data_IF_061919172293
#
_entry.id   IF_061919172293
#
_cell.length_a   1.000
_cell.length_b   1.000
_cell.length_c   1.000
_cell.angle_alpha   90.00
_cell.angle_beta   90.00
_cell.angle_gamma   90.00
#
_symmetry.space_group_name_H-M   'P 1'
#
loop_
_entity.id
_entity.type
_entity.pdbx_description
1 polymer ?
#
# COMPACT_ATOMS: atom_id res chain seq x y z
N UNK A 1 -34.67 13.51 8.13
CA UNK A 1 -34.83 12.07 6.69
C UNK A 1 -35.94 12.27 6.43
N UNK A 2 -36.66 13.46 5.46
CA UNK A 2 -38.47 12.75 5.14
C UNK A 2 -38.06 11.70 4.65
N UNK A 3 -38.72 10.54 4.72
CA UNK A 3 -39.29 8.96 3.44
C UNK A 3 -40.13 9.86 2.81
N UNK A 4 -40.07 10.22 1.47
CA UNK A 4 -40.65 10.77 0.60
C UNK A 4 -41.51 9.10 -0.40
N UNK A 5 -42.21 8.81 0.19
CA UNK A 5 -42.74 7.31 -0.16
C UNK A 5 -43.47 7.67 -1.60
N UNK A 6 -43.01 7.30 -2.20
CA UNK A 6 -43.90 7.69 -3.13
C UNK A 6 -45.05 6.72 -3.87
N UNK A 7 -45.83 6.93 -3.68
CA UNK A 7 -47.29 5.77 -3.26
C UNK A 7 -47.54 5.47 -5.13
N UNK A 8 -46.93 3.94 -5.56
CA UNK A 8 -46.91 3.35 -7.05
C UNK A 8 -46.48 2.97 -7.56
N UNK A 9 -45.07 2.94 -6.90
CA UNK A 9 -43.95 2.07 -7.34
C UNK A 9 -43.62 0.57 -7.06
N UNK A 10 -44.23 -0.15 -7.27
CA UNK A 10 -43.58 -1.74 -6.73
C UNK A 10 -42.50 -2.23 -7.04
N UNK A 11 -41.54 -2.02 -6.42
CA UNK A 11 -40.14 -2.40 -6.74
C UNK A 11 -40.10 -3.65 -6.35
N UNK A 12 -39.11 -4.57 -7.67
CA UNK A 12 -38.97 -5.71 -7.38
C UNK A 12 -37.83 -6.33 -6.71
N UNK A 13 -37.42 -5.58 -5.51
CA UNK A 13 -36.33 -5.91 -4.35
C UNK A 13 -36.57 -7.41 -3.43
N UNK A 14 -37.86 -7.97 -3.68
CA UNK A 14 -38.56 -9.43 -3.21
C UNK A 14 -37.65 -10.31 -4.14
N UNK A 15 -37.32 -10.09 -5.30
CA UNK A 15 -37.08 -11.46 -6.18
C UNK A 15 -35.47 -11.64 -6.17
N UNK A 16 -34.41 -11.03 -6.00
CA UNK A 16 -32.90 -11.12 -6.64
C UNK A 16 -32.38 -9.92 -5.39
N UNK A 17 -31.91 -10.28 -4.09
CA UNK A 17 -31.03 -8.99 -3.50
C UNK A 17 -29.88 -9.03 -3.95
N UNK A 18 -29.09 -9.78 -4.57
CA UNK A 18 -27.77 -9.42 -5.17
C UNK A 18 -27.90 -9.05 -6.48
N UNK A 19 -28.64 -9.13 -7.57
CA UNK A 19 -28.55 -8.32 -8.50
C UNK A 19 -28.44 -7.37 -8.88
N UNK A 20 -29.23 -6.33 -8.55
CA UNK A 20 -29.18 -4.66 -8.21
C UNK A 20 -28.17 -4.14 -7.79
N UNK A 21 -27.20 -4.62 -7.15
CA UNK A 21 -25.95 -3.93 -6.51
C UNK A 21 -24.94 -4.22 -7.89
N UNK A 22 -24.68 -5.50 -8.39
CA UNK A 22 -24.29 -6.07 -9.24
C UNK A 22 -24.11 -4.81 -10.70
N UNK A 23 -24.97 -4.95 -11.14
CA UNK A 23 -25.86 -4.15 -12.02
C UNK A 23 -25.25 -2.54 -11.76
N UNK A 24 -25.22 -1.80 -10.95
CA UNK A 24 -24.84 -1.37 -10.61
C UNK A 24 -23.70 -0.71 -10.99
N UNK A 25 -22.88 -1.94 -10.02
CA UNK A 25 -21.53 -1.72 -10.03
C UNK A 25 -20.62 -1.88 -11.15
N UNK A 26 -21.18 -3.07 -12.45
CA UNK A 26 -20.31 -3.49 -13.41
C UNK A 26 -20.88 -2.16 -14.56
N UNK A 27 -21.77 -1.27 -14.24
CA UNK A 27 -22.48 -0.46 -15.44
C UNK A 27 -21.29 0.63 -15.09
N UNK A 28 -20.83 1.46 -13.92
CA UNK A 28 -20.21 2.20 -13.48
C UNK A 28 -18.50 1.51 -13.58
N UNK A 29 -18.20 0.83 -12.85
CA UNK A 29 -16.92 -0.03 -12.34
C UNK A 29 -16.72 -1.01 -14.00
N UNK A 30 -17.08 -1.73 -14.36
CA UNK A 30 -16.65 -2.34 -15.11
C UNK A 30 -16.77 -1.34 -16.49
N UNK A 31 -17.06 -0.71 -16.87
CA UNK A 31 -17.25 0.13 -18.01
C UNK A 31 -16.04 0.65 -18.82
N UNK A 32 -16.28 0.59 -20.47
CA UNK A 32 -14.99 1.40 -21.15
C UNK A 32 -14.52 2.54 -20.62
N UNK A 33 -15.25 3.54 -19.89
CA UNK A 33 -14.76 4.98 -19.14
C UNK A 33 -13.87 4.12 -18.24
N UNK A 34 -14.29 3.59 -17.61
CA UNK A 34 -13.68 3.59 -15.89
C UNK A 34 -12.54 2.96 -16.13
N UNK A 35 -11.89 2.13 -16.88
CA UNK A 35 -10.79 1.48 -17.61
C UNK A 35 -10.46 2.26 -18.45
N UNK A 36 -10.05 3.58 -17.87
CA UNK A 36 -9.46 4.80 -18.59
C UNK A 36 -8.63 5.67 -17.07
N UNK A 37 -7.35 5.56 -16.76
CA UNK A 37 -6.99 6.21 -15.95
C UNK A 37 -7.63 7.88 -15.62
N UNK A 38 -7.50 8.47 -16.57
CA UNK A 38 -8.22 9.90 -16.62
C UNK A 38 -9.16 10.27 -16.61
N UNK A 39 -9.86 9.24 -16.76
CA UNK A 39 -11.10 9.24 -16.72
C UNK A 39 -12.11 9.23 -15.52
N UNK A 40 -11.37 8.76 -14.86
CA UNK A 40 -11.69 8.71 -13.44
C UNK A 40 -11.64 9.57 -12.36
N UNK A 41 -10.36 10.84 -12.97
CA UNK A 41 -10.55 12.64 -12.40
C UNK A 41 -11.76 12.82 -13.45
N UNK A 42 -12.23 12.40 -14.56
CA UNK A 42 -13.32 13.70 -14.53
C UNK A 42 -14.94 13.05 -14.24
N UNK A 43 -14.81 11.96 -13.45
CA UNK A 43 -15.79 11.17 -12.92
C UNK A 43 -15.92 11.47 -11.28
N UNK A 44 -14.45 11.91 -10.88
CA UNK A 44 -14.77 12.21 -9.73
C UNK A 44 -14.38 14.23 -9.27
N UNK A 45 -14.28 14.66 -10.35
CA UNK A 45 -14.19 15.50 -10.23
C UNK A 45 -15.60 16.71 -10.07
N UNK A 46 -16.08 16.23 -11.42
CA UNK A 46 -17.84 16.39 -11.37
C UNK A 46 -18.60 15.78 -10.21
N UNK A 47 -19.22 17.11 -10.11
CA UNK A 47 -20.35 16.88 -8.52
C UNK A 47 -21.33 16.18 -8.67
N UNK A 48 -21.80 15.80 -10.18
CA UNK A 48 -23.23 15.09 -10.87
C UNK A 48 -22.68 14.62 -12.29
N UNK A 49 -22.70 12.78 -12.25
CA UNK A 49 -22.74 12.86 -13.67
C UNK A 49 -23.78 11.45 -14.18
N UNK A 50 -24.27 11.80 -15.53
CA UNK A 50 -24.81 10.88 -15.58
C UNK A 50 -24.23 9.58 -16.70
N UNK A 51 -23.98 8.46 -16.64
CA UNK A 51 -23.60 7.37 -17.33
C UNK A 51 -24.28 6.76 -17.86
N UNK A 52 -24.01 6.13 -19.47
CA UNK A 52 -25.02 5.72 -20.45
C UNK A 52 -23.97 4.62 -20.36
N UNK A 53 -24.79 3.42 -19.45
CA UNK A 53 -23.89 1.85 -19.31
C UNK A 53 -24.86 1.30 -20.81
N UNK A 54 -24.45 0.40 -20.88
CA UNK A 54 -24.74 -0.84 -21.97
C UNK A 54 -25.96 -1.03 -21.72
N UNK A 55 -26.52 -1.70 -20.38
CA UNK A 55 -27.78 -2.01 -19.84
C UNK A 55 -29.11 -0.72 -19.67
N UNK A 56 -28.41 0.32 -18.69
CA UNK A 56 -29.19 1.03 -18.45
C UNK A 56 -28.43 2.73 -18.50
N UNK A 57 -29.14 3.82 -18.29
CA UNK A 57 -28.65 4.76 -17.52
C UNK A 57 -28.80 4.84 -16.47
N UNK A 58 -27.11 5.36 -15.28
CA UNK A 58 -26.75 5.49 -13.72
C UNK A 58 -26.50 7.19 -13.84
N UNK A 59 -27.20 7.30 -12.85
CA UNK A 59 -27.20 8.76 -12.11
C UNK A 59 -26.12 8.61 -10.66
N UNK A 60 -24.97 9.05 -11.40
CA UNK A 60 -23.64 9.56 -9.83
C UNK A 60 -24.11 10.52 -9.27
N UNK A 61 -23.91 10.75 -7.72
CA UNK A 61 -23.80 12.40 -7.20
C UNK A 61 -22.79 11.64 -5.65
N UNK A 62 -22.89 12.49 -5.16
CA UNK A 62 -21.50 12.61 -3.83
C UNK A 62 -22.73 12.09 -2.43
N UNK A 63 -23.44 12.09 -2.96
CA UNK A 63 -24.87 11.26 -1.97
C UNK A 63 -25.46 10.03 -2.27
N UNK A 64 -25.71 9.53 -3.75
CA UNK A 64 -26.65 8.65 -3.97
C UNK A 64 -26.36 8.53 -5.82
N UNK A 65 -26.46 7.00 -5.86
CA UNK A 65 -26.41 6.32 -6.81
C UNK A 65 -27.77 5.66 -7.33
N UNK A 66 -27.92 5.89 -8.86
CA UNK A 66 -29.62 5.77 -9.11
C UNK A 66 -29.56 5.11 -10.67
N UNK A 67 -30.51 4.71 -11.03
CA UNK A 67 -30.37 3.68 -12.04
C UNK A 67 -31.69 4.03 -12.69
N UNK A 68 -31.82 3.85 -14.27
CA UNK A 68 -33.59 3.51 -14.57
C UNK A 68 -34.61 2.04 -13.59
N UNK A 69 -33.52 1.38 -13.18
CA UNK A 69 -34.03 0.06 -12.38
C UNK A 69 -34.43 1.02 -10.72
N UNK A 70 -33.56 1.43 -10.80
CA UNK A 70 -33.57 2.03 -8.93
C UNK A 70 -33.46 3.58 -9.01
N UNK A 71 -34.71 4.18 -9.40
CA UNK A 71 -34.65 5.79 -9.44
C UNK A 71 -34.18 6.59 -8.09
N UNK A 72 -34.03 5.98 -7.06
CA UNK A 72 -34.61 6.42 -5.54
C UNK A 72 -32.76 6.01 -5.28
N UNK A 73 -32.40 4.85 -5.95
CA UNK A 73 -30.85 4.32 -5.60
C UNK A 73 -31.15 3.44 -4.78
N UNK A 74 -29.94 2.60 -4.41
CA UNK A 74 -30.22 1.38 -3.45
C UNK A 74 -30.43 1.33 -1.80
N UNK A 75 -31.41 0.91 -1.62
CA UNK A 75 -32.06 1.36 -0.26
C UNK A 75 -30.31 0.47 0.15
N UNK A 76 -30.01 1.22 1.36
CA UNK A 76 -28.64 1.09 2.19
C UNK A 76 -28.71 -0.52 3.11
N UNK A 77 -30.03 -1.15 3.45
CA UNK A 77 -30.10 -2.67 3.65
C UNK A 77 -29.69 -3.09 3.03
N UNK A 78 -29.58 -2.87 1.61
CA UNK A 78 -29.27 -3.83 0.55
C UNK A 78 -27.92 -3.66 0.16
N UNK A 79 -27.30 -2.58 0.22
CA UNK A 79 -25.84 -2.33 0.38
C UNK A 79 -24.61 -3.37 0.73
N UNK A 80 -24.33 -4.68 0.02
CA UNK A 80 -22.74 -5.04 0.75
C UNK A 80 -21.96 -4.12 0.76
N UNK A 81 -21.10 -4.64 1.64
CA UNK A 81 -19.57 -3.78 1.80
C UNK A 81 -18.57 -3.27 0.60
N UNK A 82 -19.02 -4.40 0.15
CA UNK A 82 -18.43 -4.34 -1.23
C UNK A 82 -18.64 -3.22 -2.02
N UNK A 83 -20.02 -2.98 -2.22
CA UNK A 83 -20.71 -1.76 -2.93
C UNK A 83 -20.10 -0.42 -2.20
N UNK A 84 -20.52 -0.42 -0.95
CA UNK A 84 -19.97 1.11 -0.24
C UNK A 84 -18.32 1.43 -0.44
N UNK A 85 -17.27 0.46 -0.29
CA UNK A 85 -16.32 0.69 -0.92
C UNK A 85 -15.63 1.43 -2.32
N UNK A 86 -16.64 0.63 -3.00
CA UNK A 86 -16.60 0.15 -4.70
C UNK A 86 -17.34 1.62 -5.15
N UNK A 87 -18.50 2.29 -4.65
CA UNK A 87 -19.38 3.14 -5.57
C UNK A 87 -19.08 4.64 -5.95
N UNK A 88 -19.06 5.03 -7.13
CA UNK A 88 -18.23 6.39 -7.48
C UNK A 88 -18.98 7.33 -6.30
N UNK A 89 -20.06 7.27 -5.86
CA UNK A 89 -20.68 8.27 -4.77
C UNK A 89 -19.88 8.00 -3.52
N UNK A 90 -19.73 7.21 -2.98
CA UNK A 90 -18.81 6.81 -1.83
C UNK A 90 -17.04 7.51 -2.28
N UNK A 91 -16.47 7.69 -3.09
CA UNK A 91 -15.07 8.30 -4.06
C UNK A 91 -15.67 9.94 -3.71
N UNK A 92 -16.96 10.16 -4.32
CA UNK A 92 -16.79 11.98 -4.00
C UNK A 92 -17.24 12.22 -2.72
N UNK A 93 -18.07 11.57 -1.71
CA UNK A 93 -18.22 11.78 -0.45
C UNK A 93 -16.55 11.64 0.10
N UNK A 94 -15.53 10.68 0.29
CA UNK A 94 -14.16 10.54 0.79
C UNK A 94 -13.64 11.98 0.41
N UNK A 95 -13.08 11.86 -0.97
CA UNK A 95 -12.70 13.54 -2.13
C UNK A 95 -13.19 14.68 -0.86
N UNK A 96 -14.51 14.71 -0.96
CA UNK A 96 -15.18 15.84 0.08
C UNK A 96 -14.84 16.20 1.30
N UNK A 97 -14.40 15.02 2.36
CA UNK A 97 -14.31 14.68 3.31
C UNK A 97 -12.61 15.39 3.40
N UNK A 98 -11.90 14.85 2.42
CA UNK A 98 -10.40 15.09 2.40
C UNK A 98 -10.46 16.96 1.82
N UNK A 99 -11.28 16.96 1.24
CA UNK A 99 -10.61 18.47 0.74
C UNK A 99 -11.62 19.63 2.05
N UNK A 100 -12.38 18.99 2.79
CA UNK A 100 -13.31 19.37 4.09
C UNK A 100 -12.46 19.56 5.83
N UNK A 101 -10.80 18.91 5.29
CA UNK A 101 -10.17 19.11 6.85
C UNK A 101 -11.08 18.04 7.60
N UNK A 102 -12.35 17.01 7.36
CA UNK A 102 -12.24 16.06 8.11
C UNK A 102 -11.53 15.00 8.12
N UNK A 103 -10.98 14.61 7.01
CA UNK A 103 -10.32 13.56 7.29
C UNK A 103 -8.86 13.80 6.65
N UNK A 104 -7.84 12.83 7.01
CA UNK A 104 -6.90 13.27 6.13
C UNK A 104 -6.56 12.67 4.28
N UNK A 105 -5.69 13.19 3.45
CA UNK A 105 -5.87 13.20 2.20
C UNK A 105 -5.81 11.28 2.29
N UNK A 106 -4.78 11.11 3.01
CA UNK A 106 -4.42 9.68 2.69
C UNK A 106 -5.26 8.69 3.06
N UNK A 107 -6.47 8.87 3.55
CA UNK A 107 -7.68 8.04 3.48
C UNK A 107 -8.36 7.87 2.88
N UNK A 108 -8.38 8.60 2.40
CA UNK A 108 -8.99 8.86 0.70
C UNK A 108 -8.20 7.84 -0.22
N UNK A 109 -7.21 8.32 -0.23
CA UNK A 109 -6.23 8.25 -1.35
C UNK A 109 -5.78 6.59 -1.58
N UNK A 110 -6.04 6.04 -0.48
CA UNK A 110 -5.40 4.63 -0.84
C UNK A 110 -6.60 3.85 -1.35
N UNK A 111 -7.85 4.27 -1.01
CA UNK A 111 -8.79 3.53 -2.26
C UNK A 111 -9.12 3.96 -3.57
N UNK A 112 -8.92 5.38 -3.84
CA UNK A 112 -8.62 6.12 -4.94
C UNK A 112 -7.61 5.38 -5.51
N UNK A 113 -6.45 5.26 -5.52
CA UNK A 113 -4.94 4.41 -6.30
C UNK A 113 -5.02 3.03 -6.77
N UNK A 114 -6.11 2.63 -5.44
CA UNK A 114 -6.28 1.04 -6.47
C UNK A 114 -7.32 0.85 -7.18
N UNK A 115 -7.92 1.84 -6.91
CA UNK A 115 -9.41 1.97 -8.56
C UNK A 115 -8.73 2.87 -9.99
N UNK A 116 -7.33 3.72 -9.65
CA UNK A 116 -6.57 4.08 -10.45
C UNK A 116 -5.91 3.29 -10.96
N UNK A 117 -4.84 2.75 -10.58
CA UNK A 117 -3.93 1.17 -10.82
C UNK A 117 -4.73 0.41 -11.62
N UNK A 118 -6.00 -0.45 -11.12
CA UNK A 118 -6.55 -0.98 -12.10
C UNK A 118 -6.82 -0.41 -13.63
N UNK A 119 -6.92 0.26 -13.74
CA UNK A 119 -7.22 1.75 -14.98
C UNK A 119 -6.16 1.41 -15.97
N UNK A 120 -6.82 1.37 -17.13
CA UNK A 120 -5.44 1.43 -18.14
C UNK A 120 -5.12 2.97 -18.72
N UNK A 121 -3.42 3.26 -19.02
CA UNK A 121 -3.65 4.11 -19.16
C UNK A 121 -2.71 4.27 -20.34
N UNK A 122 -2.91 5.00 -21.69
CA UNK A 122 -2.32 5.59 -22.69
C UNK A 122 -1.11 5.19 -23.02
N UNK A 123 -0.62 5.96 -22.24
CA UNK A 123 0.98 6.59 -21.62
C UNK A 123 1.03 6.26 -20.12
N UNK A 124 2.07 5.33 -19.84
CA UNK A 124 2.45 4.50 -18.92
C UNK A 124 2.87 6.43 -18.60
N UNK A 125 4.10 7.08 -18.57
CA UNK A 125 4.53 8.56 -18.58
C UNK A 125 3.56 8.77 -17.62
N UNK A 126 2.17 8.97 -17.95
CA UNK A 126 1.56 10.14 -17.05
C UNK A 126 1.02 9.74 -16.05
N UNK A 127 1.06 8.46 -15.43
CA UNK A 127 0.54 8.00 -14.28
C UNK A 127 0.59 9.03 -13.09
N UNK A 128 1.11 10.02 -13.04
CA UNK A 128 1.37 10.95 -11.97
C UNK A 128 0.64 12.34 -12.30
N UNK A 129 0.54 12.57 -13.68
CA UNK A 129 0.45 13.83 -14.07
C UNK A 129 -1.08 13.82 -14.13
N UNK A 130 -1.66 12.42 -15.05
CA UNK A 130 -3.50 12.26 -14.64
C UNK A 130 -4.04 12.26 -13.33
N UNK A 131 -3.07 12.71 -12.32
CA UNK A 131 -3.53 12.83 -10.82
C UNK A 131 -3.49 14.26 -10.49
N UNK A 132 -3.03 15.28 -11.10
CA UNK A 132 -3.02 16.68 -10.91
C UNK A 132 -4.49 17.30 -10.42
N UNK A 133 -5.39 17.27 -10.85
CA UNK A 133 -6.72 17.74 -11.04
C UNK A 133 -7.17 17.40 -9.72
N UNK A 134 -6.82 16.54 -9.11
CA UNK A 134 -7.56 15.74 -7.78
C UNK A 134 -7.03 16.53 -6.49
N UNK A 135 -5.40 16.21 -6.92
CA UNK A 135 -4.37 16.94 -5.89
C UNK A 135 -4.83 18.10 -5.71
N UNK A 136 -4.47 18.78 -6.59
CA UNK A 136 -4.88 20.37 -7.16
C UNK A 136 -6.23 20.84 -6.12
N UNK A 137 -7.52 20.11 -6.74
CA UNK A 137 -8.78 20.14 -5.51
C UNK A 137 -8.60 20.32 -4.78
N UNK A 138 -7.92 19.64 -4.09
CA UNK A 138 -7.93 18.92 -2.43
C UNK A 138 -7.31 20.13 -1.64
N UNK A 139 -5.74 20.57 -2.30
CA UNK A 139 -4.76 21.66 -1.78
C UNK A 139 -5.56 22.70 -1.89
N UNK A 140 -6.25 23.67 -3.28
CA UNK A 140 -6.74 24.67 -3.22
C UNK A 140 -8.26 24.71 -2.02
N UNK A 141 -8.69 23.42 -1.75
CA UNK A 141 -10.19 23.64 -1.16
C UNK A 141 -9.95 24.18 0.62
N UNK A 142 -8.56 23.04 0.61
CA UNK A 142 -7.75 23.54 2.35
C UNK A 142 -7.06 24.55 2.58
N UNK A 143 -6.41 25.67 1.17
CA UNK A 143 -5.93 27.07 1.64
C UNK A 143 -6.61 27.44 1.67
N UNK A 144 -7.93 27.91 1.27
CA UNK A 144 -9.08 28.51 1.93
C UNK A 144 -9.51 28.44 3.11
N UNK A 145 -9.06 27.28 4.06
CA UNK A 145 -9.75 27.24 5.39
C UNK A 145 -8.43 28.17 6.22
N UNK A 146 -9.09 28.77 7.19
CA UNK A 146 -8.41 29.51 7.38
C UNK A 146 -7.65 28.82 9.15
N UNK A 147 -7.54 27.75 9.32
CA UNK A 147 -6.85 26.85 9.99
C UNK A 147 -5.57 26.84 9.99
N UNK A 148 -4.42 27.12 10.64
CA UNK A 148 -3.13 26.49 10.53
C UNK A 148 -2.56 25.59 10.24
N UNK A 149 -3.13 25.64 8.38
CA UNK A 149 -3.18 24.21 7.66
C UNK A 149 -1.39 24.33 7.65
N UNK A 150 -0.61 22.92 8.40
CA UNK A 150 0.32 22.45 7.96
C UNK A 150 0.54 22.03 6.31
N UNK A 151 1.55 22.94 5.74
CA UNK A 151 1.59 22.70 4.32
C UNK A 151 1.30 21.02 4.07
N UNK A 152 0.01 21.08 2.96
CA UNK A 152 0.01 19.79 2.57
C UNK A 152 1.02 19.31 1.06
N UNK A 153 2.35 18.26 1.48
CA UNK A 153 2.77 18.15 0.67
C UNK A 153 2.53 16.63 -0.15
N UNK A 154 2.12 16.68 -0.82
CA UNK A 154 2.17 15.67 -2.03
C UNK A 154 3.33 15.41 -2.67
N UNK A 155 3.99 14.07 -2.19
CA UNK A 155 5.56 13.60 -3.17
C UNK A 155 5.17 12.20 -3.81
N UNK A 156 5.55 12.42 -5.00
CA UNK A 156 5.67 10.99 -5.70
C UNK A 156 4.39 10.00 -5.56
N UNK A 157 3.56 10.49 -5.76
CA UNK A 157 2.44 9.80 -5.52
C UNK A 157 1.53 9.21 -4.03
N UNK A 158 1.14 9.91 -3.20
CA UNK A 158 1.64 10.08 -1.74
C UNK A 158 1.63 11.42 -1.07
N UNK A 159 0.56 11.31 -0.18
CA UNK A 159 0.67 12.36 1.13
C UNK A 159 1.83 12.46 2.03
N UNK A 160 2.03 13.22 1.98
CA UNK A 160 2.89 13.59 3.33
C UNK A 160 2.27 13.81 4.52
N UNK A 161 1.37 12.96 5.38
CA UNK A 161 0.24 13.73 5.94
C UNK A 161 0.66 12.41 7.86
N UNK A 162 -0.13 12.39 8.27
CA UNK A 162 -0.13 12.03 9.41
C UNK A 162 0.24 10.04 9.55
N UNK A 163 -0.33 9.59 8.08
CA UNK A 163 -0.60 8.50 7.61
C UNK A 163 0.69 8.04 6.86
N UNK A 164 1.35 9.24 6.07
CA UNK A 164 2.65 8.59 5.03
C UNK A 164 3.34 7.45 5.42
N UNK A 165 3.37 6.72 6.48
CA UNK A 165 4.10 5.30 6.90
C UNK A 165 3.19 4.72 6.17
N UNK A 166 1.97 4.64 6.73
CA UNK A 166 0.94 3.41 6.09
C UNK A 166 0.88 3.48 4.59
N UNK A 167 0.78 4.89 3.82
CA UNK A 167 0.45 4.94 2.70
C UNK A 167 2.06 4.47 1.68
N UNK A 168 3.43 3.89 2.39
CA UNK A 168 4.28 3.27 1.87
C UNK A 168 4.17 2.08 2.24
N UNK A 169 3.23 1.12 2.57
CA UNK A 169 2.84 -0.01 2.61
C UNK A 169 1.62 -0.57 1.61
N UNK A 170 2.01 0.26 0.06
CA UNK A 170 1.04 -0.93 -0.94
C UNK A 170 2.15 -1.77 -1.27
N UNK A 171 1.27 -2.52 -2.21
CA UNK A 171 1.81 -3.71 -2.74
C UNK A 171 0.80 -4.40 -4.01
N UNK A 172 1.76 -4.86 -4.82
CA UNK A 172 1.14 -5.50 -5.87
C UNK A 172 -0.06 -6.54 -5.32
N UNK A 173 -1.13 -6.38 -6.23
CA UNK A 173 -2.33 -6.93 -6.07
C UNK A 173 -2.15 -8.71 -6.18
N UNK A 174 -2.31 -9.53 -5.02
CA UNK A 174 -2.09 -10.81 -5.21
C UNK A 174 -2.62 -11.51 -6.60
N UNK A 175 -1.45 -12.63 -7.41
CA UNK A 175 -1.85 -13.10 -8.72
C UNK A 175 -1.59 -11.72 -9.76
N UNK A 176 -1.09 -10.98 -9.64
CA UNK A 176 -0.43 -10.20 -11.08
C UNK A 176 0.70 -10.03 -10.64
N UNK A 177 1.23 -9.91 -12.09
CA UNK A 177 3.09 -10.14 -12.43
C UNK A 177 3.13 -8.42 -12.85
N UNK A 178 3.86 -7.79 -11.50
CA UNK A 178 4.24 -6.31 -12.00
C UNK A 178 5.19 -6.05 -12.68
N UNK A 179 4.96 -5.35 -13.29
CA UNK A 179 6.53 -4.87 -14.26
C UNK A 179 7.03 -3.77 -13.73
N UNK A 180 8.31 -3.46 -14.18
CA UNK A 180 9.11 -2.00 -13.82
C UNK A 180 8.73 -1.36 -15.30
N UNK A 181 7.66 0.00 -15.59
CA UNK A 181 8.32 0.23 -16.21
C UNK A 181 9.98 0.58 -16.97
N UNK A 182 9.89 0.75 -18.58
CA UNK A 182 11.70 0.74 -19.64
C UNK A 182 12.06 1.81 -18.78
N UNK A 183 11.17 2.98 -18.18
CA UNK A 183 11.76 4.43 -18.49
C UNK A 183 11.51 5.06 -16.81
N UNK A 184 12.85 5.55 -16.14
CA UNK A 184 12.09 6.03 -14.99
C UNK A 184 11.55 6.87 -14.85
N UNK A 185 10.10 7.02 -13.82
CA UNK A 185 9.24 7.50 -13.48
C UNK A 185 8.63 7.81 -12.08
N UNK A 186 9.42 7.18 -11.28
CA UNK A 186 8.98 6.99 -10.04
C UNK A 186 9.84 6.76 -8.91
N UNK A 187 10.32 7.24 -7.68
CA UNK A 187 11.63 5.90 -6.56
C UNK A 187 10.55 4.98 -6.27
N UNK A 188 11.57 4.13 -5.80
CA UNK A 188 11.12 2.71 -5.45
C UNK A 188 10.34 2.52 -4.23
N UNK A 189 10.03 3.64 -3.64
CA UNK A 189 9.07 3.86 -2.28
C UNK A 189 7.37 4.36 -2.87
N UNK A 190 7.23 4.54 -4.42
CA UNK A 190 6.80 4.88 -4.74
C UNK A 190 5.45 3.92 -5.42
N UNK A 191 3.92 3.90 -4.92
CA UNK A 191 3.68 2.96 -6.09
C UNK A 191 3.33 2.70 -7.73
N UNK A 192 3.92 4.14 -8.45
CA UNK A 192 4.06 4.38 -9.46
C UNK A 192 5.29 3.67 -10.05
N UNK A 193 5.85 3.48 -9.25
CA UNK A 193 7.79 3.05 -9.63
C UNK A 193 7.06 1.53 -10.46
N UNK A 194 5.86 1.10 -10.48
CA UNK A 194 5.38 -0.57 -11.25
C UNK A 194 4.42 0.00 -11.88
N UNK A 195 4.28 -0.99 -13.20
CA UNK A 195 2.95 -1.15 -13.79
C UNK A 195 2.04 -2.41 -12.90
N UNK A 196 0.85 -2.02 -12.61
CA UNK A 196 0.02 -3.00 -12.01
C UNK A 196 -1.28 -2.75 -11.38
N UNK A 197 -1.71 -3.12 -10.83
CA UNK A 197 -2.86 -3.24 -10.36
C UNK A 197 -2.12 -3.34 -8.22
N UNK A 198 -2.42 -2.70 -7.47
CA UNK A 198 -2.14 -2.12 -6.30
C UNK A 198 -3.38 -2.46 -5.09
N UNK A 199 -2.58 -2.90 -4.47
CA UNK A 199 -3.50 -3.03 -2.58
C UNK A 199 -3.14 -2.27 -1.73
N UNK A 200 -3.79 -2.08 -0.82
CA UNK A 200 -3.41 -1.80 0.77
C UNK A 200 -4.07 -2.14 2.16
N UNK A 201 -3.53 -2.67 2.99
CA UNK A 201 -4.35 -3.30 3.90
C UNK A 201 -5.50 -2.99 4.55
N UNK A 202 -6.42 -3.42 4.98
CA UNK A 202 -8.08 -2.78 4.97
C UNK A 202 -8.16 -1.94 6.59
N UNK A 203 -7.52 -2.62 7.11
CA UNK A 203 -7.39 -2.30 8.83
C UNK A 203 -5.83 -2.03 9.74
N UNK A 204 -6.09 -0.63 9.99
CA UNK A 204 -4.79 -0.48 10.92
C UNK A 204 -4.97 -0.13 12.74
N UNK A 205 -4.35 -0.47 13.32
CA UNK A 205 -4.31 0.55 14.77
C UNK A 205 -3.55 1.16 15.41
N UNK A 206 -3.25 2.28 15.77
CA UNK A 206 -2.55 2.96 16.32
C UNK A 206 -1.59 2.15 17.76
N UNK A 207 -0.68 1.98 17.42
CA UNK A 207 0.25 0.96 18.69
C UNK A 207 0.19 1.38 19.75
N UNK A 208 0.08 0.91 20.79
CA UNK A 208 -0.37 1.01 22.23
C UNK A 208 0.54 -0.39 22.91
N UNK A 209 1.54 -0.41 23.27
CA UNK A 209 2.34 -1.12 23.81
C UNK A 209 2.21 -1.01 25.65
N UNK A 210 1.74 -2.02 26.37
CA UNK A 210 2.05 -1.52 27.56
C UNK A 210 1.34 -0.41 28.25
N UNK A 211 0.19 0.07 27.26
CA UNK A 211 -0.14 1.82 26.99
C UNK A 211 1.08 3.03 26.62
N UNK A 212 1.80 2.63 26.17
CA UNK A 212 2.52 3.34 25.39
C UNK A 212 2.65 2.86 23.99
N UNK A 213 2.53 4.37 23.17
CA UNK A 213 3.10 4.47 21.81
C UNK A 213 4.68 4.34 21.29
N UNK A 214 5.23 3.57 20.47
CA UNK A 214 5.94 3.35 20.33
C UNK A 214 6.11 3.75 18.49
N UNK A 215 7.07 4.54 18.41
CA UNK A 215 7.49 4.42 16.89
C UNK A 215 8.08 3.54 16.21
N UNK A 216 7.97 3.14 15.81
CA UNK A 216 8.25 2.06 14.66
C UNK A 216 9.87 2.64 13.71
N UNK A 217 9.05 3.30 12.92
CA UNK A 217 10.15 4.15 12.12
C UNK A 217 9.79 5.69 12.46
N UNK A 218 10.93 7.17 12.23
CA UNK A 218 10.68 8.18 12.14
C UNK A 218 11.06 8.98 10.20
N UNK A 219 10.06 9.52 9.61
CA UNK A 219 10.53 10.23 8.69
C UNK A 219 11.04 11.37 9.01
N UNK A 220 12.49 11.43 8.69
CA UNK A 220 13.28 12.18 8.84
C UNK A 220 12.97 13.38 7.52
N UNK A 221 13.44 13.11 6.41
CA UNK A 221 13.30 13.76 5.29
C UNK A 221 12.31 12.98 3.55
N UNK A 222 11.74 13.89 2.95
CA UNK A 222 10.77 13.20 1.71
C UNK A 222 11.46 14.66 0.37
N UNK A 223 12.46 14.17 -0.49
CA UNK A 223 12.10 15.06 -1.12
C UNK A 223 12.07 14.30 -2.99
N UNK A 224 11.93 14.81 -2.99
CA UNK A 224 11.30 14.83 -5.12
C UNK A 224 11.63 15.52 -6.26
N UNK A 225 12.69 15.43 -7.18
CA UNK A 225 13.02 16.01 -8.24
C UNK A 225 12.22 16.21 -9.16
N UNK A 226 11.62 17.56 -9.49
CA UNK A 226 10.34 17.13 -11.02
C UNK A 226 11.70 17.33 -12.08
N UNK A 227 11.26 16.81 -13.43
CA UNK A 227 11.52 16.25 -14.41
C UNK A 227 11.88 17.83 -15.70
N UNK A 228 11.13 18.47 -15.38
CA UNK A 228 10.71 19.75 -16.02
C UNK A 228 10.70 20.82 -15.31
N UNK A 229 11.17 22.14 -14.79
CA UNK A 229 11.48 23.16 -14.61
C UNK A 229 10.40 24.02 -14.89
N UNK A 230 9.01 24.14 -15.11
CA UNK A 230 7.85 24.97 -15.67
C UNK A 230 6.61 24.58 -14.61
N UNK A 231 6.56 23.72 -13.76
CA UNK A 231 5.62 23.98 -12.40
C UNK A 231 6.49 23.14 -11.21
N UNK A 232 6.16 23.42 -9.84
CA UNK A 232 6.56 23.58 -8.53
C UNK A 232 5.64 22.34 -8.58
N UNK A 233 4.79 21.57 -9.03
CA UNK A 233 3.53 20.31 -9.25
C UNK A 233 4.67 19.42 -9.26
N UNK A 234 4.02 18.80 -7.77
CA UNK A 234 4.79 17.43 -7.25
C UNK A 234 3.81 16.18 -7.89
N UNK A 235 3.28 16.52 -8.43
CA UNK A 235 1.90 15.76 -9.37
C UNK A 235 2.95 15.59 -10.96
N UNK A 236 4.05 16.21 -11.17
CA UNK A 236 4.51 16.32 -12.99
C UNK A 236 5.01 15.51 -12.53
N UNK A 237 6.00 14.62 -14.29
CA UNK A 237 7.42 13.72 -13.93
C UNK A 237 8.23 14.02 -13.21
N UNK A 238 8.80 12.65 -12.84
CA UNK A 238 9.78 12.86 -11.61
C UNK A 238 10.55 12.35 -12.29
N UNK A 239 12.25 12.91 -11.58
CA UNK A 239 13.69 12.66 -12.27
C UNK A 239 14.21 11.63 -11.11
N UNK A 240 13.82 12.08 -9.69
CA UNK A 240 14.34 11.15 -8.59
C UNK A 240 13.92 11.72 -7.30
N UNK A 241 13.83 10.99 -6.45
CA UNK A 241 13.37 10.72 -5.29
C UNK A 241 13.79 10.37 -4.23
N UNK A 242 13.55 11.03 -2.89
CA UNK A 242 14.25 9.59 -1.58
C UNK A 242 13.60 9.77 -0.36
N UNK A 243 13.33 9.06 0.42
CA UNK A 243 12.89 8.98 1.98
C UNK A 243 14.27 8.89 2.70
N UNK A 244 14.23 9.86 3.45
CA UNK A 244 14.94 9.43 4.64
C UNK A 244 14.08 9.15 5.97
N UNK A 245 14.93 7.87 6.76
CA UNK A 245 14.15 7.50 8.09
C UNK A 245 15.17 6.48 8.82
N UNK A 246 14.62 7.00 9.88
CA UNK A 246 15.29 6.48 11.26
C UNK A 246 14.29 5.29 11.57
N UNK A 247 14.91 4.25 11.75
CA UNK A 247 14.07 2.97 11.88
C UNK A 247 14.94 1.97 12.12
N UNK A 248 14.32 0.83 13.32
CA UNK A 248 14.91 -0.59 13.40
C UNK A 248 14.95 -1.37 12.40
N UNK A 249 16.25 -1.47 11.57
CA UNK A 249 16.77 -1.99 10.55
C UNK A 249 17.27 -3.50 10.68
N UNK A 250 16.48 -4.54 10.50
CA UNK A 250 17.00 -5.82 10.53
C UNK A 250 17.69 -6.59 9.34
N UNK A 251 18.97 -7.17 9.39
CA UNK A 251 19.15 -7.57 8.20
C UNK A 251 18.63 -9.39 8.40
N UNK A 252 18.33 -9.91 7.14
CA UNK A 252 17.44 -10.85 6.62
C UNK A 252 18.11 -11.81 5.43
N UNK A 253 17.40 -12.86 4.97
CA UNK A 253 17.87 -13.37 3.97
C UNK A 253 16.84 -14.04 3.35
N UNK A 254 16.92 -13.64 1.74
CA UNK A 254 15.05 -13.83 0.84
C UNK A 254 15.76 -14.45 -0.19
N UNK A 255 14.72 -15.94 -0.48
CA UNK A 255 15.23 -16.69 -1.17
C UNK A 255 14.06 -17.03 -2.05
N UNK A 256 13.55 -16.93 -3.41
CA UNK A 256 12.74 -17.21 -4.38
C UNK A 256 12.84 -19.21 -4.65
N UNK A 257 11.56 -19.40 -3.85
CA UNK A 257 11.43 -20.78 -3.80
C UNK A 257 11.36 -21.36 -5.30
N UNK A 258 11.52 -22.43 -5.63
CA UNK A 258 11.50 -23.03 -6.91
C UNK A 258 10.02 -23.92 -6.99
N UNK A 259 9.11 -23.50 -7.84
CA UNK A 259 7.56 -24.01 -7.74
C UNK A 259 7.78 -25.38 -7.83
N UNK A 260 7.07 -26.24 -6.87
CA UNK A 260 7.00 -27.51 -6.94
C UNK A 260 5.57 -27.38 -7.99
N UNK A 261 5.85 -28.39 -8.99
CA UNK A 261 4.83 -28.85 -10.49
C UNK A 261 3.05 -28.79 -9.99
N UNK A 262 2.88 -28.95 -8.31
CA UNK A 262 1.30 -29.47 -8.20
C UNK A 262 0.21 -28.53 -8.39
N UNK A 263 -0.29 -28.62 -9.77
CA UNK A 263 -1.25 -27.60 -9.84
C UNK A 263 -2.93 -28.34 -9.53
N UNK A 264 -3.04 -28.29 -8.41
CA UNK A 264 -4.24 -28.76 -7.77
C UNK A 264 -4.99 -27.95 -6.02
N UNK A 265 -3.99 -26.14 -6.18
CA UNK A 265 -4.55 -25.30 -5.58
C UNK A 265 -4.61 -23.88 -6.16
N UNK A 266 -5.46 -23.27 -6.45
CA UNK A 266 -5.54 -21.57 -6.93
C UNK A 266 -5.18 -20.82 -6.04
N UNK A 267 -4.15 -21.22 -5.36
CA UNK A 267 -3.11 -20.00 -4.35
C UNK A 267 -1.71 -19.81 -5.12
N UNK A 268 -1.36 -18.57 -5.87
CA UNK A 268 -0.43 -18.59 -6.65
C UNK A 268 0.45 -17.60 -5.53
N UNK A 269 0.76 -17.85 -4.96
CA UNK A 269 1.70 -17.58 -4.06
C UNK A 269 3.32 -18.28 -4.31
N UNK A 270 3.57 -17.29 -5.30
CA UNK A 270 5.52 -17.53 -5.22
C UNK A 270 6.05 -17.09 -3.84
N UNK A 271 6.28 -18.29 -3.73
CA UNK A 271 6.49 -18.50 -1.82
C UNK A 271 7.93 -17.96 -1.61
N UNK A 272 8.48 -16.45 -1.60
CA UNK A 272 9.19 -15.93 -1.39
C UNK A 272 9.72 -16.27 0.30
N UNK A 273 11.04 -16.77 0.49
CA UNK A 273 10.55 -17.19 1.84
C UNK A 273 11.86 -16.38 2.79
N UNK A 274 11.73 -15.44 3.24
CA UNK A 274 12.74 -14.72 4.51
C UNK A 274 12.87 -15.25 5.58
N UNK A 275 14.17 -15.04 6.05
CA UNK A 275 14.98 -15.89 7.28
C UNK A 275 15.71 -14.87 7.71
N UNK A 276 16.00 -14.99 9.14
CA UNK A 276 16.80 -14.14 10.14
C UNK A 276 18.10 -14.31 9.72
N UNK A 277 18.61 -13.37 9.94
CA UNK A 277 20.29 -13.92 10.26
C UNK A 277 21.20 -14.97 10.74
N UNK A 278 20.57 -15.10 11.99
CA UNK A 278 20.68 -16.50 13.07
C UNK A 278 20.27 -17.29 12.35
N UNK A 279 19.64 -17.66 11.77
CA UNK A 279 18.77 -19.19 11.05
C UNK A 279 19.98 -19.27 9.73
N UNK A 280 20.09 -18.08 8.88
CA UNK A 280 20.94 -18.21 7.95
C UNK A 280 22.15 -19.04 8.01
N UNK A 281 22.67 -18.17 9.44
CA UNK A 281 24.01 -18.42 9.77
C UNK A 281 24.39 -20.19 10.35
N UNK A 282 23.05 -20.56 10.58
CA UNK A 282 22.98 -22.20 11.49
C UNK A 282 22.96 -23.21 9.87
N UNK A 283 22.10 -22.33 8.75
CA UNK A 283 22.35 -23.44 7.49
C UNK A 283 23.46 -23.52 7.02
N UNK A 284 24.19 -22.13 6.74
CA UNK A 284 25.05 -22.16 5.85
C UNK A 284 26.52 -23.02 6.30
N UNK A 285 26.42 -22.90 7.76
CA UNK A 285 27.36 -23.73 8.67
C UNK A 285 26.86 -25.11 8.77
N UNK A 286 26.24 -25.55 8.50
CA UNK A 286 26.51 -26.85 7.65
C UNK A 286 26.95 -27.08 6.53
N UNK A 287 27.63 -27.08 5.82
CA UNK A 287 28.19 -27.56 4.67
C UNK A 287 27.27 -28.60 4.12
N UNK A 288 26.63 -28.26 2.90
CA UNK A 288 25.28 -28.79 1.89
C UNK A 288 24.13 -28.56 2.19
N UNK A 289 23.74 -27.41 1.62
CA UNK A 289 22.38 -27.42 0.73
C UNK A 289 22.76 -26.64 -0.19
N UNK A 290 22.72 -26.74 -1.25
CA UNK A 290 23.16 -26.19 -3.01
C UNK A 290 21.82 -26.71 -3.68
N UNK A 291 21.20 -27.40 -3.57
CA UNK A 291 19.73 -27.51 -4.15
C UNK A 291 18.76 -27.57 -2.62
N UNK A 292 17.55 -26.99 -2.80
CA UNK A 292 16.54 -27.39 -1.84
C UNK A 292 15.71 -28.74 -2.39
N UNK A 293 16.19 -30.13 -2.01
CA UNK A 293 15.45 -31.40 -1.85
C UNK A 293 15.15 -31.53 -1.00
N UNK A 294 13.60 -31.70 -0.31
CA UNK A 294 13.30 -32.40 0.54
C UNK A 294 12.92 -31.47 2.11
N UNK A 295 13.94 -30.62 2.41
CA UNK A 295 13.70 -29.64 3.84
C UNK A 295 13.24 -29.03 3.84
N UNK A 296 12.38 -28.33 3.19
CA UNK A 296 11.88 -26.26 2.91
C UNK A 296 10.95 -26.75 3.60
N UNK A 297 10.00 -27.60 4.24
CA UNK A 297 8.55 -27.54 4.73
C UNK A 297 9.08 -27.30 6.37
N UNK A 298 10.78 -27.48 7.19
CA UNK A 298 11.12 -27.48 7.96
C UNK A 298 11.41 -26.06 8.54
N UNK A 299 11.92 -25.41 7.69
CA UNK A 299 12.37 -24.09 7.83
C UNK A 299 11.53 -22.49 8.31
N UNK A 300 11.99 -22.73 9.50
CA UNK A 300 10.45 -21.54 10.32
C UNK A 300 11.11 -20.24 10.05
N UNK A 301 10.11 -19.75 9.30
CA UNK A 301 10.29 -18.60 8.32
C UNK A 301 10.16 -17.44 8.90
N UNK A 302 10.84 -16.28 9.02
CA UNK A 302 10.73 -14.83 9.82
C UNK A 302 9.75 -14.14 9.39
N UNK A 303 9.36 -13.70 8.58
CA UNK A 303 7.94 -13.48 7.92
C UNK A 303 7.05 -14.38 7.21
N UNK A 304 5.42 -14.23 8.13
CA UNK A 304 4.27 -15.18 7.68
C UNK A 304 3.99 -14.62 5.99
N UNK A 305 4.07 -13.45 5.17
CA UNK A 305 4.12 -13.49 4.12
C UNK A 305 5.08 -12.41 3.50
N UNK A 306 5.39 -12.51 2.46
CA UNK A 306 5.98 -11.67 1.35
C UNK A 306 5.54 -11.28 0.47
N UNK A 307 5.56 -10.12 -0.15
CA UNK A 307 5.25 -9.78 -1.70
C UNK A 307 6.12 -8.83 -1.86
N UNK A 308 6.55 -9.43 -3.08
CA UNK A 308 7.57 -8.98 -3.80
C UNK A 308 7.21 -8.01 -4.77
N UNK A 309 7.74 -6.52 -4.65
CA UNK A 309 7.45 -5.52 -6.05
C UNK A 309 8.01 -6.43 -7.51
N UNK A 310 9.30 -6.35 -7.28
CA UNK A 310 10.46 -6.64 -8.21
C UNK A 310 10.25 -8.46 -8.29
N UNK A 311 9.67 -9.22 -9.00
CA UNK A 311 10.51 -10.49 -8.77
C UNK A 311 11.82 -11.04 -9.50
N UNK A 312 11.50 -9.92 -10.55
CA UNK A 312 12.94 -10.17 -11.33
C UNK A 312 13.89 -9.94 -11.05
N UNK A 313 13.79 -9.07 -10.33
CA UNK A 313 15.97 -8.76 -9.71
C UNK A 313 15.90 -9.95 -8.69
N UNK A 314 15.26 -10.55 -8.43
CA UNK A 314 15.52 -11.88 -7.25
C UNK A 314 16.10 -13.08 -8.13
N UNK A 315 17.49 -13.23 -7.97
CA UNK A 315 17.75 -14.80 -8.58
C UNK A 315 17.39 -15.63 -7.99
N UNK A 316 16.50 -16.78 -8.70
CA UNK A 316 16.30 -18.04 -8.42
C UNK A 316 17.04 -19.00 -7.72
N UNK A 317 16.91 -19.58 -6.38
CA UNK A 317 17.42 -20.37 -5.91
C UNK A 317 18.06 -19.94 -4.92
N UNK A 318 18.83 -18.38 -5.10
CA UNK A 318 19.70 -17.72 -4.31
C UNK A 318 19.23 -17.24 -3.09
N UNK A 319 20.13 -17.58 -2.24
CA UNK A 319 20.05 -16.49 -1.30
C UNK A 319 20.64 -15.45 -1.34
N UNK A 320 19.83 -13.90 -1.12
CA UNK A 320 20.29 -12.39 -1.13
C UNK A 320 19.97 -11.74 0.33
N UNK A 321 20.65 -11.12 0.34
CA UNK A 321 20.50 -10.11 1.84
C UNK A 321 19.70 -9.23 1.53
N UNK A 322 19.29 -8.53 2.05
CA UNK A 322 17.96 -7.88 2.67
C UNK A 322 17.39 -7.36 3.81
N UNK A 323 17.13 -6.03 3.66
CA UNK A 323 16.64 -5.56 5.36
C UNK A 323 15.54 -5.44 5.29
N UNK A 324 14.96 -5.74 6.35
CA UNK A 324 13.44 -5.40 6.75
C UNK A 324 13.30 -4.49 7.85
N UNK A 325 12.28 -3.45 7.20
CA UNK A 325 11.91 -2.30 7.98
C UNK A 325 10.18 -2.01 8.62
N UNK A 326 10.21 -2.57 9.42
CA UNK A 326 9.11 -2.53 10.09
C UNK A 326 7.88 -0.94 10.07
N UNK A 327 6.86 -0.78 9.36
CA UNK A 327 6.23 0.61 9.75
C UNK A 327 5.31 0.49 10.82
N UNK A 328 4.13 -0.66 10.74
CA UNK A 328 3.37 -0.40 11.29
C UNK A 328 2.39 -1.98 11.74
N UNK A 329 1.95 -1.37 12.63
CA UNK A 329 1.03 -2.60 13.56
C UNK A 329 -0.07 -3.00 12.67
N UNK A 330 -0.50 -4.07 11.79
CA UNK A 330 -1.77 -4.61 11.53
C UNK A 330 -2.61 -4.67 12.08
N UNK A 331 -4.04 -5.14 12.18
CA UNK A 331 -4.54 -5.79 12.92
C UNK A 331 -6.02 -6.37 11.72
N UNK A 332 -6.20 -7.90 11.70
CA UNK A 332 -7.00 -8.58 11.28
C UNK A 332 -7.93 -9.62 12.15
N UNK A 333 -9.44 -9.03 11.92
CA UNK A 333 -10.06 -10.04 12.23
C UNK A 333 -10.56 -11.03 10.66
N UNK A 334 -9.80 -12.41 11.14
CA UNK A 334 -10.69 -13.32 10.16
C UNK A 334 -11.91 -13.70 10.27
N UNK A 335 -12.78 -13.29 9.56
CA UNK A 335 -14.22 -13.81 9.57
C UNK A 335 -15.02 -13.55 10.61
N UNK A 336 -16.44 -13.60 10.20
CA UNK A 336 -17.49 -12.89 11.62
C UNK A 336 -17.79 -14.13 12.23
N UNK A 337 -17.10 -15.37 11.84
CA UNK A 337 -17.58 -16.40 12.65
C UNK A 337 -16.38 -17.44 13.58
N UNK A 338 -15.27 -16.98 12.75
CA UNK A 338 -14.25 -17.16 13.55
C UNK A 338 -13.55 -16.00 14.35
N UNK A 339 -13.65 -15.90 15.66
CA UNK A 339 -13.22 -14.58 16.76
C UNK A 339 -11.69 -14.43 16.47
N UNK A 340 -11.06 -14.89 15.63
CA UNK A 340 -9.87 -15.17 15.52
C UNK A 340 -9.34 -13.55 15.37
N UNK A 341 -8.83 -13.22 15.80
CA UNK A 341 -7.98 -11.41 15.73
C UNK A 341 -6.35 -12.07 15.78
N UNK A 342 -5.46 -11.32 14.76
CA UNK A 342 -4.53 -11.83 14.96
C UNK A 342 -4.06 -10.18 14.58
N UNK A 343 -2.35 -9.76 15.42
CA UNK A 343 -2.00 -8.77 15.24
C UNK A 343 -0.83 -9.07 14.75
N UNK A 344 -0.50 -8.44 13.36
CA UNK A 344 0.81 -8.29 12.49
C UNK A 344 1.79 -7.26 12.29
N UNK A 345 2.92 -7.41 12.69
CA UNK A 345 3.88 -6.00 11.82
C UNK A 345 3.90 -6.11 10.25
N UNK A 346 3.73 -4.87 9.44
CA UNK A 346 4.32 -4.66 8.31
C UNK A 346 5.04 -3.65 7.75
N UNK A 347 5.84 -3.79 7.06
CA UNK A 347 7.00 -3.19 6.69
C UNK A 347 7.62 -3.28 5.55
N UNK A 348 8.46 -2.74 5.22
CA UNK A 348 9.30 -3.16 4.47
C UNK A 348 10.31 -3.58 3.78
N UNK A 349 10.73 -4.47 2.59
CA UNK A 349 11.86 -5.20 2.50
C UNK A 349 13.17 -4.35 1.59
N UNK A 350 14.21 -4.56 2.08
CA UNK A 350 15.29 -3.11 1.39
C UNK A 350 16.27 -4.41 0.89
N UNK A 351 16.48 -3.68 -0.40
CA UNK A 351 17.74 -4.46 -0.94
C UNK A 351 18.80 -2.74 -0.97
N UNK A 352 20.20 -3.35 -0.75
CA UNK A 352 21.47 -2.45 -0.89
C UNK A 352 21.24 -2.19 -2.32
N UNK A 353 21.49 -0.81 -2.52
CA UNK A 353 21.99 -0.09 -4.02
C UNK A 353 23.83 -0.18 -4.29
N UNK A 354 23.69 -1.37 -5.45
CA UNK A 354 25.16 -1.79 -5.68
C UNK A 354 25.80 -0.43 -5.93
N UNK A 355 25.56 0.52 -5.64
CA UNK A 355 26.69 2.06 -6.45
C UNK A 355 27.52 2.09 -4.86
N UNK A 356 27.73 1.44 -4.02
CA UNK A 356 28.06 1.46 -2.25
C UNK A 356 28.74 0.45 -1.80
N UNK A 357 28.97 -0.56 -2.70
CA UNK A 357 29.84 -2.14 -2.41
C UNK A 357 31.03 -2.09 -1.86
N UNK A 358 32.14 -0.56 -3.07
CA UNK A 358 33.34 -0.37 -3.09
C UNK A 358 33.89 0.15 -1.86
N UNK A 359 32.95 0.67 -0.76
CA UNK A 359 33.43 1.64 0.46
C UNK A 359 33.31 1.60 1.55
N UNK A 360 32.95 -0.53 1.76
CA UNK A 360 32.83 -0.43 3.08
C UNK A 360 34.46 -0.54 3.39
N UNK A 361 35.50 -0.46 3.29
CA UNK A 361 36.74 -0.74 3.36
C UNK A 361 37.33 0.67 3.79
N UNK A 362 37.17 1.80 4.02
CA UNK A 362 38.37 3.17 4.63
C UNK A 362 37.16 3.60 5.44
N UNK A 363 37.56 4.32 6.63
CA UNK A 363 38.40 5.24 8.04
C UNK A 363 37.03 5.33 8.51
N UNK A 364 37.67 5.68 9.90
CA UNK A 364 37.31 6.37 11.13
C UNK A 364 36.88 8.03 10.65
N UNK A 365 36.26 8.22 11.00
CA UNK A 365 35.33 9.69 11.74
C UNK A 365 34.57 10.43 10.75
N UNK A 366 33.44 10.30 11.61
CA UNK A 366 31.96 11.06 11.39
C UNK A 366 31.20 10.20 10.19
N UNK A 367 31.11 8.99 10.52
CA UNK A 367 30.22 7.99 9.01
C UNK A 367 28.47 9.09 9.53
N UNK A 368 27.73 9.85 8.75
CA UNK A 368 26.16 9.67 8.69
C UNK A 368 26.24 9.31 7.50
N UNK A 369 26.79 8.18 7.52
CA UNK A 369 26.54 7.00 6.00
C UNK A 369 24.97 6.74 6.15
N UNK A 370 24.08 7.40 5.77
CA UNK A 370 22.96 6.89 5.50
C UNK A 370 23.50 5.96 3.87
N UNK A 371 22.86 4.88 4.40
CA UNK A 371 22.93 3.48 3.50
C UNK A 371 21.83 3.87 2.54
N UNK A 372 22.23 3.87 1.30
CA UNK A 372 21.22 3.92 0.15
C UNK A 372 20.15 2.33 -0.25
N UNK A 373 19.43 2.51 0.28
CA UNK A 373 18.50 1.29 -0.45
C UNK A 373 17.38 1.61 -1.41
N UNK A 374 17.34 0.41 -1.98
CA UNK A 374 15.60 0.14 -3.09
C UNK A 374 14.97 -0.57 -2.15
N UNK A 375 13.82 -0.41 -2.18
CA UNK A 375 12.41 -0.89 -2.15
C UNK A 375 12.37 -2.44 -3.13
N UNK A 376 12.30 -3.49 -2.43
CA UNK A 376 11.99 -4.22 -2.79
C UNK A 376 10.52 -5.08 -2.61
N UNK A 377 10.06 -5.07 -1.42
CA UNK A 377 8.30 -5.38 -1.11
C UNK A 377 8.29 -5.11 -0.32
N UNK A 378 7.27 -5.81 0.61
CA UNK A 378 6.55 -5.73 1.65
C UNK A 378 6.19 -6.71 2.50
N UNK A 379 6.88 -7.28 3.65
CA UNK A 379 6.80 -7.63 4.70
C UNK A 379 5.11 -8.18 5.61
N UNK A 380 5.05 -9.39 5.82
CA UNK A 380 3.76 -9.76 7.47
C UNK A 380 4.55 -10.35 8.00
N UNK A 381 4.73 -9.73 9.34
CA UNK A 381 5.35 -10.68 10.47
C UNK A 381 3.96 -11.08 12.15
N UNK A 382 3.26 -12.29 11.49
CA UNK A 382 2.17 -12.14 13.01
C UNK A 382 2.69 -12.60 14.36
N UNK A 383 2.28 -11.94 14.79
CA UNK A 383 2.41 -11.74 16.75
C UNK A 383 1.44 -12.70 17.43
N UNK A 384 1.89 -13.97 17.67
CA UNK A 384 0.87 -14.65 18.80
C UNK A 384 1.29 -14.46 19.46
N UNK A 385 0.18 -14.41 20.96
CA UNK A 385 -0.17 -14.16 21.91
C UNK A 385 1.22 -15.03 22.63
N UNK A 386 1.04 -16.41 22.96
CA UNK A 386 1.93 -16.87 23.72
C UNK A 386 3.70 -16.70 23.45
N UNK A 387 3.89 -15.75 22.02
CA UNK A 387 5.66 -15.81 22.26
C UNK A 387 5.71 -14.02 21.57
N UNK A 388 4.80 -13.04 22.08
CA UNK A 388 4.96 -11.95 21.86
C UNK A 388 6.31 -10.65 22.43
N UNK A 389 6.96 -11.58 23.27
CA UNK A 389 8.09 -10.56 23.68
C UNK A 389 9.47 -11.59 22.85
N UNK A 390 9.41 -12.79 22.75
CA UNK A 390 10.45 -13.42 22.53
C UNK A 390 10.88 -13.53 20.56
N UNK A 391 9.51 -12.65 20.09
CA UNK A 391 9.59 -11.97 18.84
C UNK A 391 9.54 -10.88 18.46
N UNK A 392 9.54 -10.00 19.64
CA UNK A 392 10.03 -8.35 19.23
C UNK A 392 11.70 -8.28 19.44
N UNK A 393 12.42 -9.39 20.29
CA UNK A 393 13.49 -9.10 19.73
C UNK A 393 14.32 -9.87 17.96
N UNK A 394 12.87 -10.54 17.69
CA UNK A 394 13.34 -11.18 16.53
C UNK A 394 12.80 -10.05 15.42
N UNK A 395 12.34 -8.96 15.49
CA UNK A 395 11.51 -7.81 14.42
C UNK A 395 12.38 -6.26 14.93
N UNK A 396 12.78 -6.19 15.93
CA UNK A 396 13.24 -4.62 16.61
C UNK A 396 14.04 -5.31 17.03
N UNK A 397 14.78 -6.49 17.12
CA UNK A 397 16.57 -7.09 17.51
C UNK A 397 17.23 -6.26 18.78
N UNK A 398 18.42 -6.76 19.24
CA UNK A 398 18.07 -7.32 20.94
C UNK A 398 18.69 -5.64 21.48
N UNK A 399 18.01 -5.90 22.45
CA UNK A 399 17.63 -4.15 23.65
C UNK A 399 19.73 -3.96 23.63
N UNK A 400 20.25 -2.50 23.34
CA UNK A 400 21.79 -2.68 23.61
C UNK A 400 21.43 -1.61 24.41
N UNK A 401 22.76 -1.41 25.66
CA UNK A 401 23.04 -0.21 26.40
C UNK A 401 23.88 1.03 25.72
N UNK A 402 23.07 2.34 26.28
CA UNK A 402 23.37 3.31 25.32
C UNK A 402 24.74 4.25 26.25
N UNK A 403 25.13 5.18 25.63
CA UNK A 403 26.00 5.66 26.21
C UNK A 403 25.92 6.76 27.56
N UNK A 404 24.30 6.58 27.57
CA UNK A 404 23.58 7.18 29.23
C UNK A 404 23.14 6.22 29.89
N UNK A 405 23.52 4.85 29.75
CA UNK A 405 23.09 3.75 31.18
C UNK A 405 21.72 3.33 30.77
N UNK A 406 20.98 3.67 29.77
CA UNK A 406 19.38 3.26 29.32
C UNK A 406 19.93 2.26 28.54
N UNK A 407 18.25 1.23 28.94
CA UNK A 407 18.66 0.10 27.36
C UNK A 407 18.03 0.46 26.39
N UNK A 408 18.16 0.97 25.02
CA UNK A 408 17.78 0.90 24.25
C UNK A 408 17.63 0.42 22.81
N UNK A 409 16.92 -0.45 21.92
CA UNK A 409 16.75 -1.03 20.74
C UNK A 409 17.49 0.14 19.90
N UNK A 410 18.72 -0.49 18.71
CA UNK A 410 19.38 0.48 17.90
C UNK A 410 18.32 0.50 16.38
N UNK A 411 18.52 2.02 16.44
CA UNK A 411 18.07 2.55 15.39
C UNK A 411 19.42 2.82 14.64
N UNK A 412 18.82 2.74 13.07
CA UNK A 412 19.88 3.37 11.90
C UNK A 412 19.04 4.21 10.85
N UNK A 413 19.83 5.29 10.45
CA UNK A 413 19.12 6.00 9.12
C UNK A 413 19.20 5.41 8.05
N UNK A 414 18.51 5.44 7.52
CA UNK A 414 18.21 4.98 5.70
C UNK A 414 17.55 5.38 4.81
N UNK A 415 18.25 5.93 3.73
CA UNK A 415 17.85 6.39 2.75
C UNK A 415 17.17 5.64 1.48
N UNK A 416 16.12 5.35 1.32
CA UNK A 416 14.88 5.04 0.23
C UNK A 416 15.22 5.28 -1.25
N UNK A 417 15.63 4.94 -2.58
CA UNK A 417 15.55 6.06 -3.38
C UNK A 417 14.87 5.27 -4.09
#
# INVERSE_FOLDING_TARGET
>A
MHSAAYHGVSYPWAIYPHQPERLLFDTINESPLSRRAWALQELLVSPRTLVFGSKQMVWSCATTEASETFPIGLDPKFSSILNETASLSYLRQQLTRASKLQQEPSEFWNDFISRYTKAQLTFRSDTLVALQGIVERIVEARRGSNKSTRELEYVAGLWRDTNFQQSLLWRPKSGSSPNRPDCYRAPSWSWASLDGEVDFFEQYIPWIWNGKKVELARILDVCVEPQTGYSISTTGQIKAGFIEMECHLRECYLMKTPQSGDTSNNRVDDEYLIISSNKYNKISGNACIKEPTEGAQQVHKFASSCTIDLPDEIPSSQWIRVYSVPLQLGWCQTDRYEQSVWESYEGLILVLNDAEEDDLLTSEGFCVVSRTFRRIGTFTFDLHDDNREAREDELLGPLVFNKEGNWERKRETVCIV
#
